data_IF_538404434335
#
_entry.id   IF_538404434335
#
_cell.length_a   1.000
_cell.length_b   1.000
_cell.length_c   1.000
_cell.angle_alpha   90.00
_cell.angle_beta   90.00
_cell.angle_gamma   90.00
#
_symmetry.space_group_name_H-M   'P 1'
#
loop_
_entity.id
_entity.type
_entity.pdbx_description
1 polymer ?
#
# COMPACT_ATOMS: atom_id res chain seq x y z
N UNK A 1 26.62 -28.13 -9.26
CA UNK A 1 25.45 -26.84 -9.88
C UNK A 1 24.06 -26.61 -9.14
N UNK A 2 24.08 -27.81 -9.00
CA UNK A 2 22.18 -27.68 -8.21
C UNK A 2 22.25 -26.31 -6.78
N UNK A 3 23.62 -26.00 -6.24
CA UNK A 3 23.26 -25.12 -5.23
C UNK A 3 23.53 -23.84 -5.84
N UNK A 4 23.99 -23.72 -7.05
CA UNK A 4 24.24 -21.95 -7.35
C UNK A 4 22.76 -22.01 -8.35
N UNK A 5 22.01 -22.56 -8.82
CA UNK A 5 20.69 -23.16 -9.21
C UNK A 5 19.87 -22.62 -8.39
N UNK A 6 19.72 -23.37 -6.75
CA UNK A 6 18.92 -22.54 -5.23
C UNK A 6 19.25 -21.46 -5.48
N UNK A 7 20.39 -21.02 -4.94
CA UNK A 7 20.59 -19.89 -5.11
C UNK A 7 20.23 -18.54 -5.82
N UNK A 8 20.33 -18.90 -6.91
CA UNK A 8 19.50 -17.67 -8.17
C UNK A 8 17.88 -17.92 -8.09
N UNK A 9 17.36 -19.05 -7.60
CA UNK A 9 15.60 -19.13 -7.99
C UNK A 9 15.65 -18.87 -6.49
N UNK A 10 16.23 -18.70 -5.02
CA UNK A 10 16.14 -17.88 -3.96
C UNK A 10 15.98 -16.26 -4.20
N UNK A 11 17.25 -15.96 -4.77
CA UNK A 11 17.09 -14.26 -4.64
C UNK A 11 16.04 -14.03 -5.92
N UNK A 12 15.66 -14.42 -6.65
CA UNK A 12 14.77 -14.02 -8.35
C UNK A 12 13.20 -13.78 -7.31
N UNK A 13 13.23 -14.63 -5.87
CA UNK A 13 12.17 -14.97 -5.67
C UNK A 13 11.73 -13.69 -4.49
N UNK A 14 13.32 -13.39 -3.29
CA UNK A 14 13.26 -12.56 -2.72
C UNK A 14 13.54 -11.22 -3.13
N UNK A 15 13.78 -11.12 -4.60
CA UNK A 15 13.81 -9.68 -5.28
C UNK A 15 12.39 -9.44 -5.46
N UNK A 16 11.39 -10.11 -6.27
CA UNK A 16 9.73 -9.85 -6.64
C UNK A 16 9.03 -9.28 -4.75
N UNK A 17 9.42 -9.86 -3.88
CA UNK A 17 8.91 -9.40 -2.81
C UNK A 17 8.53 -7.66 -2.76
N UNK A 18 9.50 -6.93 -3.30
CA UNK A 18 10.02 -5.63 -3.42
C UNK A 18 8.11 -5.35 -4.36
N UNK A 19 7.53 -5.83 -4.86
CA UNK A 19 6.68 -5.42 -5.66
C UNK A 19 4.87 -5.57 -5.27
N UNK A 20 4.95 -6.00 -4.00
CA UNK A 20 3.90 -5.96 -3.51
C UNK A 20 3.26 -4.35 -2.69
N UNK A 21 2.51 -4.01 -3.56
CA UNK A 21 2.01 -2.51 -3.54
C UNK A 21 1.76 -1.96 -1.73
N UNK A 22 2.68 -1.75 -0.95
CA UNK A 22 2.24 -1.05 -0.06
C UNK A 22 2.02 0.93 -0.55
N UNK A 23 0.92 1.00 0.02
CA UNK A 23 0.67 2.31 -0.18
C UNK A 23 1.98 3.29 0.70
N UNK A 24 3.04 3.64 -0.42
CA UNK A 24 4.48 3.75 0.30
C UNK A 24 4.26 5.38 0.91
N UNK A 25 4.08 5.37 2.31
CA UNK A 25 4.55 6.40 3.00
C UNK A 25 6.06 6.58 3.22
N UNK A 26 6.64 7.34 2.28
CA UNK A 26 8.51 7.44 2.33
C UNK A 26 8.52 8.86 3.82
N UNK A 27 9.61 8.64 4.03
CA UNK A 27 10.01 10.16 5.09
C UNK A 27 10.80 10.90 4.36
N UNK A 28 10.51 12.13 3.77
CA UNK A 28 11.36 13.10 2.91
C UNK A 28 12.54 13.59 3.52
N UNK A 29 11.97 14.30 5.06
CA UNK A 29 12.88 14.94 6.16
C UNK A 29 12.25 14.87 7.00
N UNK A 30 13.31 15.15 7.99
CA UNK A 30 12.93 15.50 9.53
C UNK A 30 14.15 16.70 9.80
N UNK A 31 13.84 18.14 9.80
CA UNK A 31 14.47 18.57 10.40
C UNK A 31 13.90 19.85 11.06
N UNK A 32 14.31 20.32 12.08
CA UNK A 32 13.67 21.88 12.61
C UNK A 32 12.66 21.41 13.35
N UNK A 33 12.44 20.07 13.88
CA UNK A 33 10.94 20.24 14.10
C UNK A 33 9.99 20.18 13.36
N UNK A 34 10.47 20.00 12.15
CA UNK A 34 9.32 19.63 10.63
C UNK A 34 9.18 18.51 10.68
N UNK A 35 8.68 17.75 9.91
CA UNK A 35 8.75 16.30 9.15
C UNK A 35 7.94 16.28 8.54
N UNK A 36 8.70 15.82 7.24
CA UNK A 36 8.22 16.07 5.40
C UNK A 36 7.60 14.55 5.29
N UNK A 37 6.50 13.71 4.76
CA UNK A 37 5.94 12.63 4.88
C UNK A 37 5.78 12.91 3.44
N UNK A 38 6.36 11.99 2.08
CA UNK A 38 5.83 11.71 0.90
C UNK A 38 4.46 10.58 0.99
N UNK A 39 3.27 10.68 0.36
CA UNK A 39 2.25 9.78 -0.11
C UNK A 39 2.34 9.66 -1.22
N UNK A 40 2.66 8.67 -1.94
CA UNK A 40 1.39 8.24 -3.27
C UNK A 40 0.30 7.25 -2.79
N UNK A 41 -0.41 7.98 -3.60
CA UNK A 41 -1.59 6.94 -3.59
C UNK A 41 -1.17 5.91 -4.54
N UNK A 42 -1.62 4.44 -4.29
CA UNK A 42 -1.67 3.43 -4.61
C UNK A 42 -2.91 2.91 -5.45
N UNK A 43 -3.50 1.93 -5.61
CA UNK A 43 -4.16 1.62 -6.83
C UNK A 43 -5.44 2.07 -6.08
N UNK A 44 -6.38 3.00 -5.81
CA UNK A 44 -7.79 2.62 -5.56
C UNK A 44 -8.66 2.09 -6.27
N UNK A 45 -9.63 1.12 -5.97
CA UNK A 45 -10.49 0.60 -6.31
C UNK A 45 -11.55 1.05 -5.96
N UNK A 46 -12.97 0.46 -6.87
CA UNK A 46 -13.98 1.05 -6.61
C UNK A 46 -15.15 -0.11 -6.62
N UNK A 47 -15.77 0.18 -6.03
CA UNK A 47 -17.21 -1.76 -5.72
C UNK A 47 -18.39 -0.57 -5.98
N UNK A 48 -19.34 -1.20 -6.55
CA UNK A 48 -21.07 -0.73 -6.48
C UNK A 48 -21.40 -1.73 -5.22
N UNK A 49 -22.26 -1.02 -4.28
CA UNK A 49 -23.01 -1.40 -3.39
C UNK A 49 -24.44 -1.16 -3.81
N UNK A 50 -25.10 -1.57 -4.31
CA UNK A 50 -26.69 -1.26 -4.66
C UNK A 50 -26.11 -0.22 -5.63
N UNK A 51 -26.90 1.42 -4.96
CA UNK A 51 -27.08 2.64 -5.41
C UNK A 51 -25.56 3.28 -5.07
N UNK A 52 -24.81 3.06 -4.28
CA UNK A 52 -23.70 3.47 -3.83
C UNK A 52 -22.38 3.30 -4.48
N UNK A 53 -21.85 3.72 -4.54
CA UNK A 53 -20.27 3.04 -4.97
C UNK A 53 -19.05 3.26 -3.76
N UNK A 54 -18.75 2.43 -3.46
CA UNK A 54 -17.32 2.02 -1.84
C UNK A 54 -16.17 2.32 -3.20
N UNK A 55 -15.37 2.84 -2.75
CA UNK A 55 -13.74 2.93 -2.42
C UNK A 55 -13.16 1.91 -1.67
N UNK A 56 -12.48 1.07 -2.61
CA UNK A 56 -11.34 0.07 -1.76
C UNK A 56 -10.36 0.50 -1.94
N UNK A 57 -8.85 0.72 -0.33
CA UNK A 57 -8.11 0.59 -0.31
C UNK A 57 -7.26 -0.41 0.19
N UNK A 58 -5.70 -0.62 -0.46
CA UNK A 58 -5.44 -1.76 0.03
C UNK A 58 -5.03 -1.58 1.82
N UNK A 59 -4.59 -0.20 1.83
CA UNK A 59 -4.63 0.51 3.32
C UNK A 59 -5.83 0.06 3.95
N UNK A 60 -5.59 -0.42 5.41
CA UNK A 60 -6.49 -0.73 6.67
C UNK A 60 -7.19 0.57 7.56
N UNK A 61 -8.27 0.94 7.33
CA UNK A 61 -8.88 2.30 7.68
C UNK A 61 -9.77 2.79 7.31
N UNK A 62 -11.27 3.59 7.98
CA UNK A 62 -12.25 3.77 7.79
C UNK A 62 -12.56 5.21 8.62
N UNK A 63 -12.24 6.31 8.04
CA UNK A 63 -12.63 7.59 8.54
C UNK A 63 -14.11 7.84 9.18
N UNK A 64 -14.56 6.67 9.01
CA UNK A 64 -16.27 7.36 9.86
C UNK A 64 -16.46 5.67 10.50
N UNK A 65 -17.83 6.71 11.32
CA UNK A 65 -18.64 5.37 12.04
C UNK A 65 -19.78 4.98 11.58
N UNK A 66 -19.82 3.84 11.98
CA UNK A 66 -21.36 2.94 11.26
C UNK A 66 -22.52 3.89 10.93
N UNK A 67 -22.83 3.64 9.80
CA UNK A 67 -23.48 4.66 8.80
C UNK A 67 -23.43 6.02 8.26
N UNK A 68 -22.52 6.41 8.08
CA UNK A 68 -21.61 7.45 8.03
C UNK A 68 -20.31 6.87 6.23
N UNK A 69 -20.87 8.22 5.44
CA UNK A 69 -19.95 7.88 3.99
C UNK A 69 -18.60 7.76 4.50
N UNK A 70 -17.62 6.45 4.04
CA UNK A 70 -16.38 5.87 4.49
C UNK A 70 -15.71 6.58 3.30
N UNK A 71 -14.50 7.57 3.88
CA UNK A 71 -13.28 7.37 3.12
C UNK A 71 -12.07 6.76 3.36
N UNK A 72 -11.43 6.21 2.61
CA UNK A 72 -10.07 5.12 2.74
C UNK A 72 -9.10 6.23 3.56
N UNK A 73 -8.45 5.48 4.06
CA UNK A 73 -6.92 6.30 4.66
C UNK A 73 -5.54 5.86 3.91
#
# INVERSE_FOLDING_TARGET
MAKKIFLMILSLICSNHLLLGSNQFNLNSAENGKTKIQFSSGDIQTESIGEYTRFISPNTGRTTEQGMPELPL
#
